data_IF_184603232034
#
_entry.id   IF_184603232034
#
_cell.length_a   1.000
_cell.length_b   1.000
_cell.length_c   1.000
_cell.angle_alpha   90.00
_cell.angle_beta   90.00
_cell.angle_gamma   90.00
#
_symmetry.space_group_name_H-M   'P 1'
#
loop_
_entity.id
_entity.type
_entity.pdbx_description
1 polymer ?
#
# COMPACT_ATOMS: atom_id res chain seq x y z
N UNK A 1 -2.02 28.48 18.24
CA UNK A 1 -1.59 28.19 17.02
C UNK A 1 -2.54 28.18 15.91
N UNK A 2 -2.06 28.61 14.61
CA UNK A 2 -2.75 28.87 13.52
C UNK A 2 -3.68 27.61 13.05
N UNK A 3 -3.64 26.67 13.14
CA UNK A 3 -4.30 25.75 12.41
C UNK A 3 -5.21 24.66 13.81
N UNK A 4 -5.34 25.00 15.05
CA UNK A 4 -5.80 24.05 15.96
C UNK A 4 -5.23 22.80 16.21
N UNK A 5 -4.31 22.25 15.85
CA UNK A 5 -3.82 20.78 15.55
C UNK A 5 -2.39 20.85 16.58
N UNK A 6 -2.40 19.49 17.23
CA UNK A 6 -1.09 19.47 18.05
C UNK A 6 -0.02 18.78 16.80
N UNK A 7 1.04 18.74 16.11
CA UNK A 7 1.88 18.12 15.89
C UNK A 7 2.27 17.45 16.56
N UNK A 8 2.73 16.20 15.98
CA UNK A 8 3.60 14.94 16.77
C UNK A 8 4.74 14.99 15.53
N UNK A 9 6.04 15.37 15.74
CA UNK A 9 6.63 15.00 14.83
C UNK A 9 8.26 13.77 15.06
N UNK A 10 8.17 13.32 14.60
CA UNK A 10 9.48 11.94 14.71
C UNK A 10 9.94 11.72 13.73
N UNK A 11 11.41 10.68 13.94
CA UNK A 11 11.57 10.03 12.73
C UNK A 11 11.55 8.22 12.78
N UNK A 12 11.75 8.37 11.80
CA UNK A 12 11.32 6.46 11.93
C UNK A 12 12.50 6.12 10.72
N UNK A 13 13.14 5.18 11.59
CA UNK A 13 14.30 5.05 10.21
C UNK A 13 14.30 2.96 9.98
N UNK A 14 14.79 2.48 9.05
CA UNK A 14 14.49 1.38 8.37
C UNK A 14 14.80 0.45 9.38
N UNK A 15 13.95 -0.43 9.66
CA UNK A 15 14.49 -1.74 10.37
C UNK A 15 16.36 -2.94 9.97
N UNK A 16 16.69 -2.70 10.66
CA UNK A 16 18.14 -3.89 9.96
C UNK A 16 17.58 -5.19 9.44
N UNK A 17 16.25 -5.36 9.95
CA UNK A 17 15.96 -6.88 10.03
C UNK A 17 15.19 -7.12 8.67
N UNK A 18 14.75 -5.91 7.96
CA UNK A 18 14.08 -6.16 6.71
C UNK A 18 15.36 -5.51 5.57
N UNK A 19 16.91 -5.41 6.02
CA UNK A 19 17.55 -5.40 5.24
C UNK A 19 17.80 -6.85 3.96
N UNK A 20 18.16 -6.70 2.82
CA UNK A 20 18.18 -8.12 1.79
C UNK A 20 19.92 -8.24 1.67
N UNK A 21 19.87 -9.96 1.89
CA UNK A 21 21.42 -10.30 1.62
C UNK A 21 21.73 -10.11 0.23
N UNK A 22 22.73 -9.21 -0.21
CA UNK A 22 23.68 -9.32 -1.73
C UNK A 22 23.46 -10.91 -2.13
N UNK A 23 23.47 -11.07 -3.32
CA UNK A 23 23.87 -12.28 -4.15
C UNK A 23 25.08 -12.16 -5.44
N UNK A 24 26.01 -13.10 -5.88
CA UNK A 24 26.47 -12.83 -6.83
C UNK A 24 25.42 -13.07 -7.58
N UNK A 25 26.14 -12.38 -9.50
CA UNK A 25 25.63 -12.99 -10.51
C UNK A 25 24.45 -14.21 -10.54
N UNK A 26 25.54 -15.29 -10.12
CA UNK A 26 25.16 -16.86 -9.95
C UNK A 26 23.87 -17.31 -8.95
N UNK A 27 23.77 -16.17 -8.39
CA UNK A 27 22.31 -15.90 -7.28
C UNK A 27 22.64 -16.94 -6.09
N UNK A 28 24.69 -17.03 -6.03
CA UNK A 28 24.74 -17.50 -4.18
C UNK A 28 24.97 -16.35 -3.40
N UNK A 29 25.01 -16.08 -2.45
CA UNK A 29 25.10 -15.36 -0.96
C UNK A 29 26.70 -14.61 -1.45
N UNK A 30 26.53 -13.03 -1.40
CA UNK A 30 27.55 -12.89 -1.43
C UNK A 30 28.33 -12.72 -0.18
N UNK A 31 29.92 -13.02 -0.32
CA UNK A 31 30.16 -12.93 1.35
C UNK A 31 31.51 -11.75 1.31
N UNK A 32 31.93 -10.73 1.97
CA UNK A 32 32.40 -10.32 2.72
C UNK A 32 34.21 -11.47 2.48
N UNK A 33 35.71 -11.13 2.32
CA UNK A 33 36.47 -11.32 2.85
C UNK A 33 36.80 -12.07 4.56
N UNK A 34 36.12 -11.71 4.96
CA UNK A 34 36.06 -11.96 6.54
C UNK A 34 35.12 -13.36 7.16
N UNK A 35 34.40 -13.62 5.16
CA UNK A 35 33.14 -14.51 5.40
C UNK A 35 31.51 -14.20 5.82
N UNK A 36 32.03 -12.68 6.50
CA UNK A 36 30.31 -12.78 6.35
C UNK A 36 29.38 -12.21 5.39
N UNK A 37 27.82 -12.24 4.89
CA UNK A 37 27.15 -11.61 5.03
C UNK A 37 26.81 -10.02 4.50
N UNK A 38 27.00 -9.70 3.37
CA UNK A 38 26.63 -8.60 3.07
C UNK A 38 25.49 -7.99 3.06
N UNK A 39 24.89 -7.06 3.82
CA UNK A 39 22.79 -6.96 4.02
C UNK A 39 23.30 -5.11 3.32
N UNK A 40 21.92 -5.35 2.67
CA UNK A 40 22.06 -3.86 2.21
C UNK A 40 20.55 -3.51 2.27
N UNK A 41 19.87 -2.23 2.12
CA UNK A 41 18.75 -1.60 2.56
C UNK A 41 17.95 -2.33 1.35
N UNK A 42 16.79 -2.91 1.73
CA UNK A 42 15.37 -3.53 0.53
C UNK A 42 15.04 -2.53 -0.10
N UNK A 43 15.14 -1.27 0.01
CA UNK A 43 14.39 -0.61 -0.67
C UNK A 43 13.02 0.25 0.01
N UNK A 44 11.87 0.92 -0.72
CA UNK A 44 10.88 1.47 -0.55
C UNK A 44 10.09 0.97 0.53
N UNK A 45 10.24 -0.62 -0.21
CA UNK A 45 9.20 -1.66 0.36
C UNK A 45 9.41 -1.83 1.77
N UNK A 46 10.66 -1.85 2.41
CA UNK A 46 10.94 -1.89 3.85
C UNK A 46 10.01 -0.89 4.70
N UNK A 47 9.35 -0.01 4.08
CA UNK A 47 8.35 1.10 4.80
C UNK A 47 7.16 0.16 5.65
N UNK A 48 6.85 -1.04 4.58
CA UNK A 48 5.70 -1.42 5.54
C UNK A 48 5.60 -1.50 6.88
N UNK A 49 7.12 -2.21 7.63
CA UNK A 49 7.09 -2.59 8.67
C UNK A 49 7.13 -1.47 9.85
N UNK A 50 7.59 0.12 9.17
CA UNK A 50 7.35 0.90 10.22
C UNK A 50 5.87 1.72 10.07
N UNK A 51 5.37 1.42 8.49
CA UNK A 51 3.83 1.78 8.79
C UNK A 51 3.19 0.86 9.81
N UNK A 52 3.37 -0.23 9.49
CA UNK A 52 2.05 -0.96 11.07
C UNK A 52 3.11 -0.56 12.59
N UNK A 53 3.44 0.35 12.46
CA UNK A 53 4.07 1.32 13.81
C UNK A 53 3.51 2.20 14.14
N UNK A 54 2.20 2.97 12.97
CA UNK A 54 2.03 4.05 13.20
C UNK A 54 0.08 3.74 13.67
N UNK A 55 -0.01 4.27 14.66
CA UNK A 55 -1.65 3.97 15.18
C UNK A 55 -1.91 5.63 14.43
N UNK A 56 -2.45 5.64 13.15
CA UNK A 56 -3.60 6.01 12.64
C UNK A 56 -4.64 5.75 11.39
N UNK A 57 -5.72 6.70 11.48
CA UNK A 57 -6.80 6.09 10.21
C UNK A 57 -5.82 6.25 8.94
N UNK A 58 -5.36 7.31 8.92
CA UNK A 58 -5.31 7.85 7.09
C UNK A 58 -3.65 7.92 6.84
N UNK A 59 -2.89 7.81 6.20
CA UNK A 59 -1.21 7.83 5.85
C UNK A 59 -1.24 8.65 4.60
N UNK A 60 -0.44 9.39 4.33
CA UNK A 60 0.25 10.57 3.61
C UNK A 60 1.36 9.97 3.48
N UNK A 61 2.07 8.53 2.52
CA UNK A 61 3.24 8.60 2.10
C UNK A 61 3.52 9.37 1.41
N UNK A 62 4.55 10.32 1.42
CA UNK A 62 5.54 10.71 0.04
C UNK A 62 7.30 10.63 -0.11
N UNK A 63 7.71 10.54 -1.26
CA UNK A 63 8.58 10.76 -1.22
C UNK A 63 9.53 11.78 -1.14
N UNK A 64 10.64 12.07 -0.57
CA UNK A 64 12.01 13.34 -0.39
C UNK A 64 11.57 13.99 -1.40
N UNK A 65 11.64 13.22 -2.66
CA UNK A 65 12.30 14.09 -4.10
C UNK A 65 10.94 15.05 -4.42
N UNK A 66 10.24 14.42 -4.04
CA UNK A 66 8.31 15.23 -4.20
C UNK A 66 8.18 16.60 -3.28
N UNK A 67 9.03 16.96 -2.58
CA UNK A 67 8.74 17.78 -2.24
C UNK A 67 8.77 19.54 -3.09
N UNK A 68 7.88 20.26 -2.97
CA UNK A 68 7.20 21.24 -3.96
C UNK A 68 7.68 22.48 -3.21
N UNK A 69 7.72 23.27 -4.00
CA UNK A 69 8.20 24.89 -3.43
C UNK A 69 6.75 25.83 -2.95
N UNK A 70 6.64 26.46 -1.50
CA UNK A 70 5.85 27.01 -1.54
C UNK A 70 4.62 27.47 -2.58
N UNK A 71 4.46 28.29 -3.60
CA UNK A 71 3.83 28.35 -4.67
C UNK A 71 2.78 26.97 -5.11
N UNK A 72 3.12 25.63 -5.01
CA UNK A 72 2.74 24.62 -5.26
C UNK A 72 1.66 23.80 -4.24
N UNK A 73 1.86 24.64 -3.13
CA UNK A 73 1.42 23.86 -1.59
C UNK A 73 0.20 23.64 -1.83
N UNK A 74 -0.54 24.67 -2.63
CA UNK A 74 -1.78 24.95 -2.57
C UNK A 74 -3.01 23.42 -3.59
N UNK A 75 -2.57 23.18 -4.72
CA UNK A 75 -2.67 21.91 -5.58
C UNK A 75 -2.02 20.51 -4.70
N UNK A 76 -1.16 20.52 -4.21
CA UNK A 76 -0.59 19.25 -3.44
C UNK A 76 -2.21 19.38 -2.12
N UNK A 77 -2.06 20.34 -1.61
CA UNK A 77 -3.34 20.31 -0.33
C UNK A 77 -4.94 19.66 -1.13
N UNK A 78 -5.36 20.42 -2.29
CA UNK A 78 -6.20 19.86 -2.47
C UNK A 78 -6.29 18.16 -3.35
N UNK A 79 -5.00 18.39 -3.93
CA UNK A 79 -5.17 16.67 -4.55
C UNK A 79 -5.14 15.76 -3.37
N UNK A 80 -4.03 16.12 -2.30
CA UNK A 80 -4.21 14.78 -0.86
C UNK A 80 -5.51 14.84 -0.51
N UNK A 81 -6.40 15.86 -0.13
CA UNK A 81 -7.85 16.02 -0.15
C UNK A 81 -9.03 15.12 -0.82
N UNK A 82 -8.62 15.17 -2.10
CA UNK A 82 -9.52 14.66 -3.26
C UNK A 82 -8.94 12.95 -3.02
N UNK A 83 -7.91 12.38 -3.37
CA UNK A 83 -7.53 11.33 -3.29
C UNK A 83 -7.99 10.22 -1.20
N UNK A 84 -7.95 11.25 -0.88
CA UNK A 84 -8.32 10.75 1.07
C UNK A 84 -9.75 10.55 0.64
N UNK A 85 -10.41 11.92 0.37
CA UNK A 85 -11.53 11.11 0.00
C UNK A 85 -12.46 10.17 -0.93
N UNK A 86 -11.32 10.00 -1.51
CA UNK A 86 -11.71 8.68 -2.46
C UNK A 86 -11.50 7.59 -1.81
N UNK A 87 -10.49 7.54 -0.71
CA UNK A 87 -10.14 6.62 -0.26
C UNK A 87 -11.24 6.05 0.96
N UNK A 88 -11.72 7.24 1.49
CA UNK A 88 -12.84 7.02 2.41
C UNK A 88 -13.74 6.39 2.05
N UNK A 89 -14.45 6.78 0.95
CA UNK A 89 -15.50 6.38 0.54
C UNK A 89 -15.32 4.97 -0.48
N UNK A 90 -13.92 4.74 -0.95
CA UNK A 90 -14.29 2.75 -1.00
C UNK A 90 -14.01 2.28 0.34
N UNK A 91 -13.31 2.67 1.35
CA UNK A 91 -13.52 1.91 2.93
C UNK A 91 -14.52 1.76 3.46
N UNK A 92 -15.77 2.76 3.13
CA UNK A 92 -17.25 2.53 3.96
C UNK A 92 -17.77 1.77 2.96
N UNK A 93 -17.79 1.81 1.83
CA UNK A 93 -18.01 0.56 0.95
C UNK A 93 -17.41 -0.75 1.03
N UNK A 94 -16.34 -1.06 1.50
CA UNK A 94 -15.60 -2.09 1.93
C UNK A 94 -15.95 -2.73 3.26
N UNK A 95 -16.49 -1.51 4.38
CA UNK A 95 -16.69 -1.70 5.70
C UNK A 95 -18.06 -2.61 5.59
N UNK A 96 -19.02 -1.68 4.80
CA UNK A 96 -20.75 -2.38 4.09
C UNK A 96 -20.63 -3.35 3.57
N UNK A 97 -19.56 -4.05 2.91
CA UNK A 97 -19.65 -5.26 2.58
C UNK A 97 -19.41 -6.48 3.78
N UNK A 98 -18.14 -6.05 4.31
CA UNK A 98 -17.66 -6.57 5.50
C UNK A 98 -18.67 -7.00 6.58
N UNK A 99 -20.00 -5.57 6.94
CA UNK A 99 -20.70 -5.96 7.84
C UNK A 99 -22.09 -7.34 7.43
N UNK A 100 -22.27 -7.25 6.20
CA UNK A 100 -23.15 -7.82 5.39
C UNK A 100 -22.33 -9.51 5.46
N UNK A 101 -21.18 -9.69 4.76
CA UNK A 101 -20.73 -10.96 5.19
C UNK A 101 -20.47 -11.75 6.67
N UNK A 102 -20.50 -10.75 7.78
CA UNK A 102 -19.99 -11.24 8.50
C UNK A 102 -21.33 -11.12 9.76
N UNK A 103 -22.56 -10.72 9.33
CA UNK A 103 -24.12 -11.05 9.54
C UNK A 103 -24.42 -12.22 8.47
N UNK A 104 -24.19 -13.08 7.67
CA UNK A 104 -24.26 -14.19 6.76
C UNK A 104 -25.10 -13.97 6.06
N UNK A 105 -25.67 -12.30 5.71
CA UNK A 105 -26.91 -11.94 4.72
C UNK A 105 -26.13 -11.14 3.18
N UNK A 106 -24.81 -11.48 3.21
CA UNK A 106 -24.31 -11.15 1.88
C UNK A 106 -24.45 -11.61 0.91
N UNK A 107 -25.06 -11.23 -0.01
CA UNK A 107 -24.52 -11.30 -1.85
C UNK A 107 -23.36 -11.56 -2.06
N UNK A 108 -22.73 -12.76 -2.42
CA UNK A 108 -21.55 -12.50 -2.39
C UNK A 108 -20.72 -12.22 -4.08
N UNK A 109 -22.16 -12.09 -5.13
CA UNK A 109 -21.69 -11.97 -6.32
C UNK A 109 -21.35 -10.64 -6.53
N UNK A 110 -22.16 -9.75 -5.50
CA UNK A 110 -22.25 -7.99 -5.60
C UNK A 110 -20.93 -7.88 -4.81
N UNK A 111 -20.54 -8.17 -3.92
CA UNK A 111 -19.31 -8.26 -2.70
C UNK A 111 -18.37 -8.33 -3.95
N UNK A 112 -18.57 -9.67 -4.84
CA UNK A 112 -16.87 -9.85 -5.57
C UNK A 112 -16.86 -8.51 -6.77
N UNK A 113 -18.06 -7.81 -7.50
CA UNK A 113 -18.39 -7.17 -8.26
C UNK A 113 -17.47 -5.92 -7.89
N UNK A 114 -18.18 -5.43 -6.37
CA UNK A 114 -17.39 -4.54 -5.73
C UNK A 114 -15.80 -4.59 -5.71
N UNK A 115 -15.33 -5.99 -5.41
CA UNK A 115 -13.70 -6.07 -5.36
C UNK A 115 -13.07 -6.11 -6.22
N UNK A 116 -13.46 -6.81 -7.34
CA UNK A 116 -12.82 -6.81 -8.83
C UNK A 116 -12.86 -5.03 -9.15
N UNK A 117 -14.20 -4.57 -9.22
CA UNK A 117 -14.36 -3.02 -10.28
C UNK A 117 -13.90 -2.04 -9.86
N UNK A 118 -13.67 -1.79 -8.10
CA UNK A 118 -13.79 -0.84 -7.28
C UNK A 118 -12.61 -1.20 -6.50
N UNK A 119 -12.10 -1.87 -6.32
CA UNK A 119 -10.85 -2.04 -5.18
C UNK A 119 -9.72 -2.40 -6.55
N UNK A 120 -10.07 -2.98 -8.09
CA UNK A 120 -9.11 -3.82 -8.57
C UNK A 120 -8.41 -5.00 -8.35
N UNK A 121 -8.99 -6.21 -7.60
CA UNK A 121 -8.21 -7.14 -7.35
C UNK A 121 -9.15 -8.14 -8.40
N UNK A 122 -8.25 -9.27 -8.71
CA UNK A 122 -8.93 -10.28 -9.38
C UNK A 122 -8.86 -11.13 -8.92
N UNK A 123 -10.12 -11.65 -8.34
CA UNK A 123 -10.77 -12.70 -7.90
C UNK A 123 -10.33 -14.52 -8.51
N UNK A 124 -9.94 -15.61 -8.09
CA UNK A 124 -10.26 -16.95 -8.68
C UNK A 124 -11.44 -17.13 -9.44
N UNK A 125 -11.37 -18.32 -9.73
CA UNK A 125 -12.86 -18.97 -10.57
C UNK A 125 -13.55 -18.92 -9.67
N UNK A 126 -13.32 -19.61 -8.30
CA UNK A 126 -14.12 -19.65 -7.39
C UNK A 126 -13.67 -18.94 -6.22
N UNK A 127 -14.52 -18.63 -5.30
CA UNK A 127 -14.61 -17.52 -4.41
C UNK A 127 -15.23 -17.91 -3.03
N UNK A 128 -15.61 -18.44 -2.17
CA UNK A 128 -16.31 -17.88 -0.71
C UNK A 128 -16.08 -16.70 0.03
N UNK A 129 -16.99 -16.72 1.40
CA UNK A 129 -16.86 -15.14 1.91
C UNK A 129 -15.96 -15.32 2.87
N UNK A 130 -15.18 -16.37 3.03
CA UNK A 130 -13.94 -15.74 3.98
C UNK A 130 -12.78 -15.06 2.97
N UNK A 131 -12.78 -15.67 1.85
CA UNK A 131 -11.39 -15.00 1.05
C UNK A 131 -12.28 -13.61 0.74
N UNK A 132 -13.26 -13.02 0.45
CA UNK A 132 -13.72 -11.85 -0.17
C UNK A 132 -13.77 -11.21 1.33
N UNK A 133 -14.27 -11.76 2.42
CA UNK A 133 -13.67 -11.12 3.60
C UNK A 133 -12.07 -10.98 4.02
N UNK A 134 -11.19 -11.97 3.78
CA UNK A 134 -9.87 -11.45 4.07
C UNK A 134 -9.35 -10.77 2.96
N UNK A 135 -9.86 -10.28 2.23
CA UNK A 135 -9.18 -9.44 1.00
C UNK A 135 -9.78 -8.20 1.34
N UNK A 136 -11.22 -7.68 1.59
CA UNK A 136 -11.83 -6.42 2.19
C UNK A 136 -11.08 -6.19 3.27
N UNK A 137 -10.87 -7.13 4.32
CA UNK A 137 -9.90 -6.59 5.57
C UNK A 137 -8.28 -5.83 5.08
N UNK A 138 -8.29 -6.11 4.40
CA UNK A 138 -6.72 -5.18 3.42
C UNK A 138 -6.65 -3.38 4.20
N UNK A 139 -5.74 -3.53 4.40
CA UNK A 139 -5.76 -1.91 4.34
C UNK A 139 -5.82 -1.29 2.70
N UNK A 140 -6.58 -0.11 2.28
CA UNK A 140 -6.87 0.73 1.35
C UNK A 140 -5.64 1.41 0.82
N UNK A 141 -4.95 1.42 -0.41
CA UNK A 141 -3.70 2.59 -0.99
C UNK A 141 -4.61 3.20 -2.17
N UNK A 142 -4.72 4.28 -1.96
CA UNK A 142 -5.19 4.96 -3.29
C UNK A 142 -3.92 5.70 -3.44
N UNK A 143 -3.35 5.80 -4.96
CA UNK A 143 -2.08 6.34 -5.47
C UNK A 143 -2.81 7.66 -6.55
N UNK A 144 -2.31 8.82 -6.61
CA UNK A 144 -2.74 9.59 -7.77
C UNK A 144 -1.34 9.01 -8.55
N UNK A 145 -1.37 8.67 -10.10
CA UNK A 145 -0.64 8.34 -10.64
C UNK A 145 -0.54 9.54 -11.89
N UNK A 146 0.77 9.86 -12.55
CA UNK A 146 1.04 9.91 -14.39
C UNK A 146 0.75 9.01 -14.91
N UNK A 147 0.07 9.75 -15.97
CA UNK A 147 0.48 8.73 -17.23
C UNK A 147 1.63 8.46 -17.63
N UNK A 148 1.81 7.25 -17.88
CA UNK A 148 3.56 6.73 -17.96
C UNK A 148 3.14 6.86 -19.86
N UNK A 149 3.93 7.48 -20.51
CA UNK A 149 4.78 8.43 -21.66
C UNK A 149 5.33 7.23 -22.29
N UNK A 150 5.97 5.86 -21.88
CA UNK A 150 7.06 5.19 -22.67
C UNK A 150 8.29 4.95 -21.75
N UNK A 151 8.50 5.96 -20.49
CA UNK A 151 9.77 5.80 -19.83
C UNK A 151 10.01 4.33 -18.75
N UNK A 152 11.11 4.34 -19.08
CA UNK A 152 11.82 2.63 -18.69
C UNK A 152 11.54 2.90 -16.85
N UNK A 153 10.75 1.72 -16.67
CA UNK A 153 10.23 1.70 -14.84
C UNK A 153 9.38 1.97 -14.45
N UNK A 154 8.92 1.55 -13.50
CA UNK A 154 8.12 2.06 -12.22
C UNK A 154 6.92 1.49 -12.85
N UNK A 155 6.30 1.21 -13.64
CA UNK A 155 4.97 1.18 -13.73
C UNK A 155 4.41 0.22 -13.04
N UNK A 156 2.70 0.02 -12.76
CA UNK A 156 2.07 -1.10 -11.78
C UNK A 156 2.00 -2.20 -12.48
N UNK A 157 1.91 -3.36 -11.70
CA UNK A 157 1.89 -4.74 -12.04
C UNK A 157 1.12 -6.11 -11.05
N UNK A 158 0.51 -6.68 -11.64
CA UNK A 158 0.21 -7.74 -10.89
C UNK A 158 0.93 -8.35 -10.28
N UNK A 159 0.18 -9.36 -8.93
CA UNK A 159 1.38 -9.76 -8.14
C UNK A 159 0.31 -11.15 -7.77
N UNK A 160 0.84 -12.25 -8.32
CA UNK A 160 -0.08 -13.65 -7.71
C UNK A 160 0.19 -13.60 -6.26
N UNK A 161 -0.68 -13.99 -5.87
CA UNK A 161 -0.84 -14.43 -4.51
C UNK A 161 -1.16 -15.68 -4.43
N UNK A 162 -0.72 -16.16 -3.28
CA UNK A 162 -1.10 -17.87 -2.63
C UNK A 162 -2.72 -17.94 -2.47
N UNK A 163 -3.20 -17.19 -2.39
CA UNK A 163 -4.65 -17.35 -2.00
C UNK A 163 -5.94 -17.10 -3.70
N UNK A 164 -5.03 -17.42 -5.26
CA UNK A 164 -5.24 -17.17 -5.94
C UNK A 164 -5.80 -15.75 -6.62
N UNK A 165 -5.32 -14.91 -5.73
CA UNK A 165 -5.52 -13.39 -6.32
C UNK A 165 -4.69 -12.87 -6.84
N UNK A 166 -4.85 -11.54 -7.70
CA UNK A 166 -3.62 -11.10 -8.47
C UNK A 166 -4.49 -9.54 -8.26
#
# INVERSE_FOLDING_TARGET
>A
ARYGVRYDISFSVQKPATDTVAVNPDNTLFRQEDGSLLFRPAGHGALIENLNEIDADLIFIKNIDNVTTDARRGDTVRYKKALAGVLIDLQREAFDCLRVIDAGTADLDAVARFVETRLCVMLPESYDAALLRAVLDRPIRVCGMVRNEGEPGGGPFWVANPDGTE
#
